data_IF_235447714217
#
_entry.id   IF_235447714217
#
_cell.length_a   1.000
_cell.length_b   1.000
_cell.length_c   1.000
_cell.angle_alpha   90.00
_cell.angle_beta   90.00
_cell.angle_gamma   90.00
#
_symmetry.space_group_name_H-M   'P 1'
#
loop_
_entity.id
_entity.type
_entity.pdbx_description
1 polymer ?
#
# COMPACT_ATOMS: atom_id res chain seq x y z
N UNK A 1 -11.87 16.58 7.60
CA UNK A 1 -12.12 14.88 7.41
C UNK A 1 -10.62 14.97 8.25
N UNK A 2 -10.77 14.53 9.64
CA UNK A 2 -9.05 14.35 10.84
C UNK A 2 -8.55 12.94 10.42
N UNK A 3 -7.73 12.63 9.87
CA UNK A 3 -7.20 11.64 9.07
C UNK A 3 -6.79 10.52 10.35
N UNK A 4 -7.42 9.30 9.63
CA UNK A 4 -7.27 8.25 10.79
C UNK A 4 -5.53 8.40 11.71
N UNK A 5 -5.41 7.84 12.90
CA UNK A 5 -4.19 8.47 13.56
C UNK A 5 -3.86 6.88 13.27
N UNK A 6 -2.93 6.61 12.53
CA UNK A 6 -2.10 5.55 12.42
C UNK A 6 -2.15 4.83 11.12
N UNK A 7 -2.52 5.30 9.96
CA UNK A 7 -2.88 4.94 8.74
C UNK A 7 -1.33 5.86 7.88
N UNK A 8 -0.38 5.29 7.35
CA UNK A 8 0.54 5.81 6.75
C UNK A 8 -0.04 6.84 5.19
N UNK A 9 0.47 8.11 5.49
CA UNK A 9 -0.58 8.84 4.34
C UNK A 9 -0.25 8.63 2.97
N UNK A 10 1.38 7.67 2.65
CA UNK A 10 2.18 7.65 1.79
C UNK A 10 2.89 6.17 1.69
N UNK A 11 3.19 6.05 0.47
CA UNK A 11 4.14 4.63 -0.07
C UNK A 11 4.98 5.16 -0.57
N UNK A 12 6.28 4.19 -0.31
CA UNK A 12 7.49 4.39 -1.18
C UNK A 12 7.41 3.79 -2.90
N UNK A 13 7.61 4.35 -3.83
CA UNK A 13 7.30 4.13 -4.84
C UNK A 13 8.78 4.46 -5.51
N UNK A 14 9.06 3.45 -6.42
CA UNK A 14 10.45 3.70 -6.57
C UNK A 14 9.89 3.76 -8.39
N UNK A 15 10.47 5.25 -8.82
CA UNK A 15 10.32 5.14 -10.00
C UNK A 15 10.99 3.84 -11.61
N UNK A 16 12.51 3.83 -11.05
CA UNK A 16 12.90 2.02 -11.77
C UNK A 16 11.75 1.17 -11.32
N UNK A 17 11.02 0.17 -11.07
CA UNK A 17 9.82 -0.33 -10.97
C UNK A 17 8.82 0.01 -11.23
N UNK A 18 8.24 1.28 -11.34
CA UNK A 18 7.60 1.83 -12.64
C UNK A 18 7.52 1.26 -13.81
N UNK A 19 8.85 1.71 -14.28
CA UNK A 19 9.66 1.99 -15.81
C UNK A 19 10.35 0.94 -16.64
N UNK A 20 10.82 -0.25 -15.37
CA UNK A 20 11.16 -1.49 -15.75
C UNK A 20 10.93 -2.80 -15.97
N UNK A 21 9.21 -2.28 -15.40
CA UNK A 21 8.16 -3.65 -15.73
C UNK A 21 7.84 -3.22 -16.85
N UNK A 22 7.96 -4.33 -17.19
CA UNK A 22 7.35 -4.40 -19.08
C UNK A 22 5.76 -4.35 -18.98
N UNK A 23 5.17 -4.96 -17.80
CA UNK A 23 3.78 -5.55 -17.82
C UNK A 23 2.84 -3.88 -17.18
N UNK A 24 3.58 -3.18 -16.90
CA UNK A 24 3.77 -1.88 -16.30
C UNK A 24 3.67 -0.73 -17.90
N UNK A 25 4.97 -0.92 -18.67
CA UNK A 25 5.41 -0.34 -19.38
C UNK A 25 4.74 -0.56 -20.93
N UNK A 26 3.89 -1.54 -21.47
CA UNK A 26 3.05 -1.78 -21.85
C UNK A 26 1.41 -1.40 -22.06
N UNK A 27 1.15 -1.03 -20.79
CA UNK A 27 -0.27 -0.71 -20.20
C UNK A 27 -0.40 0.38 -21.12
N UNK A 28 -2.01 0.44 -21.68
CA UNK A 28 -2.72 1.59 -21.67
C UNK A 28 -3.11 2.54 -20.55
N UNK A 29 -2.78 4.09 -21.27
CA UNK A 29 -2.99 5.10 -20.15
C UNK A 29 -4.46 5.07 -19.20
N UNK A 30 -5.74 4.28 -19.41
CA UNK A 30 -6.66 4.17 -19.05
C UNK A 30 -5.97 2.96 -17.98
N UNK A 31 -5.71 1.98 -18.13
CA UNK A 31 -4.75 0.57 -17.67
C UNK A 31 -3.84 0.96 -16.31
N UNK A 32 -3.15 2.07 -16.56
CA UNK A 32 -2.03 2.44 -16.23
C UNK A 32 -2.98 3.39 -14.94
N UNK A 33 -3.82 4.46 -15.01
CA UNK A 33 -4.35 4.95 -14.37
C UNK A 33 -5.67 3.97 -13.30
N UNK A 34 -5.97 2.90 -13.99
CA UNK A 34 -6.54 2.29 -13.19
C UNK A 34 -5.60 1.17 -11.73
N UNK A 35 -4.29 0.84 -12.53
CA UNK A 35 -3.47 0.20 -11.77
C UNK A 35 -3.28 0.71 -11.12
N UNK A 36 -3.12 2.29 -10.76
CA UNK A 36 -2.30 3.20 -9.81
C UNK A 36 -3.59 3.48 -8.90
N UNK A 37 -4.50 3.71 -9.06
CA UNK A 37 -5.21 3.96 -8.19
C UNK A 37 -5.74 2.81 -7.48
N UNK A 38 -6.06 1.92 -8.14
CA UNK A 38 -5.47 0.71 -7.09
C UNK A 38 -4.48 -0.09 -6.12
N UNK A 39 -3.08 0.77 -6.18
CA UNK A 39 -2.25 0.70 -5.61
C UNK A 39 -2.14 1.78 -4.94
N UNK A 40 -2.87 2.90 -5.13
CA UNK A 40 -3.36 3.76 -3.52
C UNK A 40 -4.51 3.16 -2.98
N UNK A 41 -5.06 2.72 -3.21
CA UNK A 41 -6.23 2.06 -2.35
C UNK A 41 -5.95 1.00 -1.61
N UNK A 42 -5.14 -0.05 -2.39
CA UNK A 42 -4.48 -1.30 -1.48
C UNK A 42 -3.94 -0.99 -0.10
N UNK A 43 -2.76 0.30 -0.26
CA UNK A 43 -2.35 1.02 1.09
C UNK A 43 -3.09 1.41 1.71
N UNK A 44 -4.02 1.72 1.58
CA UNK A 44 -5.42 2.34 2.48
C UNK A 44 -5.69 1.13 3.34
N UNK A 45 -5.98 0.04 2.96
CA UNK A 45 -6.67 -1.41 3.64
C UNK A 45 -5.92 -1.64 4.50
N UNK A 46 -6.97 -2.04 5.72
CA UNK A 46 -6.45 -2.37 6.86
C UNK A 46 -5.36 -3.74 6.94
N UNK A 47 -5.64 -4.63 5.83
CA UNK A 47 -4.16 -5.45 4.99
C UNK A 47 -3.88 -5.09 4.35
N UNK A 48 -2.81 -4.58 4.49
CA UNK A 48 -1.89 -2.95 3.68
C UNK A 48 -1.71 -3.51 2.90
N UNK A 49 -1.72 -3.18 1.62
CA UNK A 49 -1.10 -3.99 -0.02
C UNK A 49 -2.15 -4.70 -0.52
N UNK A 50 -3.31 -4.96 0.09
CA UNK A 50 -4.40 -6.20 -0.85
C UNK A 50 -5.48 -5.23 -1.00
N UNK A 51 -6.02 -6.29 -1.66
CA UNK A 51 -7.41 -5.94 -1.66
C UNK A 51 -8.94 -6.81 -2.00
N UNK A 52 -9.46 -6.84 -1.52
CA UNK A 52 -10.55 -7.59 -2.02
C UNK A 52 -10.88 -8.10 -3.62
N UNK A 53 -10.71 -9.20 -4.01
CA UNK A 53 -10.92 -9.71 -5.18
C UNK A 53 -12.47 -9.91 -5.99
N UNK A 54 -13.30 -8.22 -5.72
CA UNK A 54 -14.24 -8.23 -5.96
C UNK A 54 -14.47 -7.09 -7.34
N UNK A 55 -15.03 -7.97 -8.55
CA UNK A 55 -15.16 -7.12 -9.77
C UNK A 55 -15.50 -5.79 -9.66
N UNK A 56 -16.84 -5.32 -9.03
CA UNK A 56 -17.32 -4.14 -8.87
C UNK A 56 -16.70 -3.40 -8.08
N UNK A 57 -15.52 -4.06 -7.07
CA UNK A 57 -15.31 -2.82 -6.14
C UNK A 57 -14.21 -2.58 -6.78
N UNK A 58 -13.29 -3.18 -7.20
CA UNK A 58 -12.16 -2.97 -8.23
C UNK A 58 -12.46 -1.77 -9.49
N UNK A 59 -13.75 -2.41 -9.96
CA UNK A 59 -13.82 -1.22 -11.33
C UNK A 59 -13.83 -0.33 -10.28
N UNK A 60 -14.95 0.45 -9.62
CA UNK A 60 -15.20 1.48 -8.72
C UNK A 60 -13.86 2.10 -8.29
N UNK A 61 -13.02 1.65 -7.90
CA UNK A 61 -11.68 2.07 -7.45
C UNK A 61 -11.02 2.50 -8.41
N UNK A 62 -10.64 2.25 -9.29
CA UNK A 62 -9.74 2.16 -11.02
C UNK A 62 -11.03 3.13 -11.62
N UNK A 63 -12.31 3.90 -11.13
CA UNK A 63 -12.73 4.69 -11.46
C UNK A 63 -12.74 4.71 -13.12
N UNK A 64 -13.65 3.70 -13.93
CA UNK A 64 -13.57 2.53 -14.79
C UNK A 64 -15.03 2.90 -14.92
N UNK A 65 -15.93 2.96 -16.15
CA UNK A 65 -17.02 2.54 -16.54
C UNK A 65 -17.02 1.56 -17.05
N UNK A 66 -18.40 0.57 -16.98
CA UNK A 66 -18.12 -1.19 -17.30
C UNK A 66 -17.18 -1.73 -19.18
N UNK A 67 -17.49 -0.72 -19.38
CA UNK A 67 -16.71 -1.00 -20.70
C UNK A 67 -15.38 -0.21 -21.20
N UNK A 68 -15.04 0.44 -20.24
CA UNK A 68 -13.52 0.76 -20.30
C UNK A 68 -13.01 -0.43 -19.49
N UNK A 69 -13.47 -0.44 -18.17
CA UNK A 69 -12.60 -1.59 -17.01
C UNK A 69 -12.98 -2.63 -18.04
N UNK A 70 -13.81 -3.45 -18.61
CA UNK A 70 -14.10 -4.62 -19.93
C UNK A 70 -12.61 -4.94 -20.50
N UNK A 71 -12.18 -3.52 -21.27
CA UNK A 71 -10.87 -3.61 -22.17
C UNK A 71 -9.88 -3.68 -21.52
N UNK A 72 -9.13 -2.78 -19.92
CA UNK A 72 -8.60 -2.95 -19.93
C UNK A 72 -8.08 -3.64 -18.62
N UNK A 73 -9.14 -4.55 -18.11
CA UNK A 73 -9.02 -5.32 -16.89
C UNK A 73 -7.99 -6.51 -16.83
N UNK A 74 -7.79 -6.93 -17.81
CA UNK A 74 -6.61 -8.04 -18.31
C UNK A 74 -4.84 -7.54 -17.86
N UNK A 75 -5.02 -6.09 -18.49
CA UNK A 75 -3.39 -5.67 -18.40
C UNK A 75 -3.16 -5.11 -16.52
N UNK A 76 -4.14 -4.65 -16.33
CA UNK A 76 -4.54 -4.14 -15.01
C UNK A 76 -4.03 -5.28 -13.76
N UNK A 77 -5.15 -6.44 -13.92
CA UNK A 77 -4.93 -8.03 -13.08
C UNK A 77 -3.56 -8.78 -13.63
N UNK A 78 -3.16 -8.51 -14.16
CA UNK A 78 -1.70 -9.01 -14.72
C UNK A 78 -0.91 -8.70 -13.76
N UNK A 79 -0.34 -7.76 -13.17
CA UNK A 79 0.17 -6.93 -12.02
C UNK A 79 -0.53 -7.51 -10.80
N UNK A 80 -1.70 -8.08 -10.24
CA UNK A 80 -1.79 -8.51 -9.51
C UNK A 80 -1.76 -10.03 -9.05
N UNK A 81 -1.19 -10.54 -7.95
CA UNK A 81 -1.44 -12.24 -8.02
C UNK A 81 -2.87 -12.77 -6.52
N UNK A 82 -3.21 -13.41 -6.03
CA UNK A 82 -4.06 -13.56 -5.30
C UNK A 82 -3.18 -14.80 -4.59
N UNK A 83 -4.04 -14.33 -2.71
CA UNK A 83 -3.10 -14.78 -2.28
C UNK A 83 -4.26 -16.06 -1.04
N UNK A 84 -3.59 -16.88 -0.07
CA UNK A 84 -4.13 -17.62 0.39
C UNK A 84 -5.60 -17.96 0.89
N UNK A 85 -5.76 -16.17 1.12
CA UNK A 85 -7.23 -15.42 1.96
C UNK A 85 -8.51 -15.09 0.38
N UNK A 86 -7.68 -15.28 -0.46
CA UNK A 86 -8.64 -15.08 -1.94
C UNK A 86 -8.61 -13.31 -2.30
N UNK A 87 -7.63 -12.49 -1.45
CA UNK A 87 -7.33 -11.13 -1.54
C UNK A 87 -6.12 -11.25 -2.36
N UNK A 88 -6.21 -9.90 -3.82
CA UNK A 88 -5.71 -9.39 -4.49
C UNK A 88 -4.26 -8.57 -3.86
N UNK A 89 -2.98 -9.11 -4.95
CA UNK A 89 -2.35 -7.90 -4.29
C UNK A 89 -0.98 -7.99 -5.33
N UNK A 90 -0.65 -6.46 -5.04
CA UNK A 90 0.76 -6.01 -5.72
C UNK A 90 1.94 -7.03 -5.31
N UNK A 91 2.91 -7.80 -5.66
CA UNK A 91 4.02 -7.90 -5.31
C UNK A 91 4.91 -7.17 -4.29
N UNK A 92 5.10 -6.19 -5.13
CA UNK A 92 5.80 -5.01 -5.10
C UNK A 92 5.59 -4.04 -3.68
N UNK A 93 3.71 -4.21 -3.78
CA UNK A 93 3.26 -3.19 -2.52
C UNK A 93 3.61 -3.81 -1.58
N UNK A 94 3.20 -5.19 -1.94
CA UNK A 94 3.32 -5.90 -0.16
C UNK A 94 4.71 -6.18 0.80
N UNK A 95 5.22 -6.37 -0.51
CA UNK A 95 6.71 -6.07 0.19
C UNK A 95 7.05 -4.52 0.94
N UNK A 96 6.57 -3.97 0.29
CA UNK A 96 7.04 -1.95 0.87
C UNK A 96 5.96 -2.26 2.12
N UNK A 97 4.92 -2.74 1.98
CA UNK A 97 3.91 -2.70 3.33
C UNK A 97 4.31 -3.64 4.48
N UNK A 98 4.96 -4.89 4.07
CA UNK A 98 5.70 -5.56 5.12
C UNK A 98 6.76 -4.92 5.44
N UNK A 99 7.82 -3.92 4.56
CA UNK A 99 8.91 -3.60 5.22
C UNK A 99 8.53 -2.39 6.24
N UNK A 100 7.43 -1.71 5.42
CA UNK A 100 7.10 -0.17 6.57
C UNK A 100 6.21 -0.76 8.10
N UNK A 101 5.74 -1.98 7.93
CA UNK A 101 5.30 -2.48 9.24
C UNK A 101 6.67 -3.15 10.34
N UNK A 102 7.99 -3.83 9.20
CA UNK A 102 8.24 -4.00 10.34
C UNK A 102 9.27 -2.91 10.77
N UNK A 103 9.58 -1.66 9.71
CA UNK A 103 9.91 -0.55 10.76
C UNK A 103 8.94 0.29 11.67
N UNK A 104 7.85 0.07 11.64
CA UNK A 104 6.48 0.86 12.37
C UNK A 104 6.82 0.04 14.11
N UNK A 105 7.39 -0.62 14.06
CA UNK A 105 7.63 -2.15 15.02
C UNK A 105 9.02 -1.78 15.59
N UNK A 106 9.76 -1.64 14.89
CA UNK A 106 11.30 -1.36 15.40
C UNK A 106 11.48 0.17 15.82
N UNK A 107 10.41 1.02 15.37
CA UNK A 107 10.56 2.36 15.44
C UNK A 107 10.01 2.59 16.82
N UNK A 108 8.63 2.29 17.06
CA UNK A 108 8.14 2.05 18.85
C UNK A 108 8.75 1.53 19.50
N UNK A 109 9.57 0.03 19.40
CA UNK A 109 10.33 0.08 20.61
C UNK A 109 11.69 0.59 20.77
N UNK A 110 12.29 1.34 19.72
CA UNK A 110 13.46 2.18 20.10
C UNK A 110 12.97 3.60 20.71
N UNK A 111 11.70 4.12 20.31
CA UNK A 111 11.08 5.24 20.95
C UNK A 111 10.50 4.65 22.11
N UNK A 112 9.65 3.97 22.77
CA UNK A 112 9.69 3.55 23.75
C UNK A 112 11.05 3.19 24.86
N UNK A 113 12.23 2.66 24.34
CA UNK A 113 13.13 2.86 25.48
C UNK A 113 13.67 4.84 25.39
N UNK A 114 13.59 5.28 24.64
CA UNK A 114 14.49 6.47 24.59
C UNK A 114 13.36 7.19 25.85
N UNK A 115 12.69 7.04 25.47
CA UNK A 115 11.13 7.42 26.64
C UNK A 115 11.69 7.29 27.69
N UNK A 116 11.82 6.09 28.02
CA UNK A 116 12.07 5.40 29.24
C UNK A 116 13.23 6.10 29.49
N UNK A 117 14.65 6.18 29.40
CA UNK A 117 15.43 6.92 29.68
C UNK A 117 15.56 8.16 30.12
N UNK A 118 14.61 9.01 29.09
CA UNK A 118 14.55 10.55 29.18
C UNK A 118 13.17 10.58 30.61
N UNK A 119 12.59 10.21 30.86
CA UNK A 119 11.79 9.72 31.95
C UNK A 119 12.73 9.09 33.29
N UNK A 120 13.57 8.54 33.29
CA UNK A 120 14.89 8.38 34.20
C UNK A 120 15.50 9.46 34.93
N UNK A 121 16.06 9.85 33.09
CA UNK A 121 16.81 11.32 33.52
C UNK A 121 16.30 12.48 34.24
N UNK A 122 14.75 12.97 34.12
CA UNK A 122 13.97 13.72 34.47
C UNK A 122 13.87 13.17 36.12
N UNK A 123 13.67 12.77 36.69
CA UNK A 123 13.87 11.80 37.87
C UNK A 123 14.47 12.21 38.50
N UNK A 124 15.81 11.83 38.17
CA UNK A 124 16.65 11.76 38.77
C UNK A 124 17.61 12.89 38.83
N UNK A 125 17.27 14.46 38.10
CA UNK A 125 17.37 15.88 38.55
C UNK A 125 16.61 16.11 39.27
N UNK A 126 15.80 15.68 39.98
CA UNK A 126 14.51 16.34 40.93
C UNK A 126 14.81 15.95 42.33
N UNK A 127 15.73 14.42 41.99
CA UNK A 127 15.99 14.17 43.46
C UNK A 127 17.62 14.95 44.16
#
# INVERSE_FOLDING_TARGET
MSRPMGKLPYFPCYARDVISSSKIALMSGDAFKAYWLLLCASWLEDDRGTLPNDQALLQALARADASTWLSIKSEVMACFETNENGRIFSERMFEVSTLQEKRRIAGSKGGSKTQAKRQAKAQASES
#
